data_IF_763935222769
#
_entry.id   IF_763935222769
#
_cell.length_a   1.000
_cell.length_b   1.000
_cell.length_c   1.000
_cell.angle_alpha   90.00
_cell.angle_beta   90.00
_cell.angle_gamma   90.00
#
_symmetry.space_group_name_H-M   'P 1'
#
loop_
_entity.id
_entity.type
_entity.pdbx_description
1 polymer ?
#
# COMPACT_ATOMS: atom_id res chain seq x y z
N UNK A 1 -13.91 0.93 14.70
CA UNK A 1 -14.30 0.16 13.75
C UNK A 1 -15.81 0.59 12.58
N UNK A 2 -16.62 1.86 13.22
CA UNK A 2 -17.79 2.55 12.42
C UNK A 2 -17.28 2.57 10.43
N UNK A 3 -16.02 3.18 10.41
CA UNK A 3 -15.11 3.26 8.89
C UNK A 3 -15.04 2.16 8.41
N UNK A 4 -14.86 1.13 8.35
CA UNK A 4 -14.32 -0.32 8.02
C UNK A 4 -15.82 -0.77 7.36
N UNK A 5 -16.58 -0.55 7.98
CA UNK A 5 -17.85 -0.98 7.52
C UNK A 5 -18.38 -0.15 6.62
N UNK A 6 -18.41 0.97 6.89
CA UNK A 6 -18.61 2.01 5.83
C UNK A 6 -18.13 1.86 4.78
N UNK A 7 -16.65 1.35 4.80
CA UNK A 7 -15.99 1.39 2.70
C UNK A 7 -16.36 -0.08 2.93
N UNK A 8 -16.92 -0.96 3.65
CA UNK A 8 -17.37 -2.64 2.81
C UNK A 8 -18.64 -2.11 2.30
N UNK A 9 -19.10 -1.28 3.02
CA UNK A 9 -20.74 -0.91 2.35
C UNK A 9 -20.48 -0.50 1.03
N UNK A 10 -19.99 0.43 1.03
CA UNK A 10 -19.16 1.39 -0.31
C UNK A 10 -18.49 0.44 -1.69
N UNK A 11 -18.13 -0.36 -1.40
CA UNK A 11 -17.75 -1.39 -2.29
C UNK A 11 -18.93 -2.11 -2.65
N UNK A 12 -19.20 -2.89 -1.64
CA UNK A 12 -20.84 -3.45 -2.15
C UNK A 12 -21.43 -3.25 -2.86
N UNK A 13 -21.86 -1.30 -2.82
CA UNK A 13 -22.58 -0.52 -3.45
C UNK A 13 -22.00 -0.53 -5.30
N UNK A 14 -20.85 -1.12 -5.55
CA UNK A 14 -20.22 -0.74 -6.72
C UNK A 14 -19.41 0.76 -6.16
N UNK A 15 -19.09 1.17 -5.44
CA UNK A 15 -18.61 2.38 -5.03
C UNK A 15 -16.85 2.50 -5.13
N UNK A 16 -16.08 3.46 -5.58
CA UNK A 16 -14.59 3.28 -5.03
C UNK A 16 -14.44 3.51 -4.12
N UNK A 17 -13.58 3.27 -3.58
CA UNK A 17 -12.79 3.29 -2.13
C UNK A 17 -11.76 3.95 -2.14
N UNK A 18 -11.07 4.74 -1.68
CA UNK A 18 -9.77 5.42 -1.80
C UNK A 18 -8.69 4.84 -0.31
N UNK A 19 -8.00 4.44 -0.37
CA UNK A 19 -7.28 3.70 0.63
C UNK A 19 -5.37 4.53 0.58
N UNK A 20 -4.71 4.51 1.66
CA UNK A 20 -3.11 5.02 1.40
C UNK A 20 -2.56 3.96 2.00
N UNK A 21 -1.78 2.81 1.38
CA UNK A 21 -1.46 1.73 1.44
C UNK A 21 0.02 1.95 2.21
N UNK A 22 0.65 3.11 1.94
CA UNK A 22 1.85 3.57 1.87
C UNK A 22 2.30 3.89 3.23
N UNK A 23 1.27 3.65 4.00
CA UNK A 23 1.86 4.51 5.76
C UNK A 23 1.84 3.24 6.59
N UNK A 24 2.70 3.76 7.57
CA UNK A 24 3.16 2.48 8.67
C UNK A 24 1.98 1.98 8.94
N UNK A 25 1.61 1.11 9.50
CA UNK A 25 0.24 0.52 10.02
C UNK A 25 0.15 1.24 11.80
N UNK A 26 -0.87 1.11 12.39
CA UNK A 26 -1.03 0.80 13.58
C UNK A 26 -0.55 -1.03 14.17
N UNK A 27 -0.17 -0.62 15.39
CA UNK A 27 -0.39 -2.12 16.33
C UNK A 27 -1.05 -3.18 15.90
N UNK A 28 -0.86 -4.22 15.25
CA UNK A 28 -1.99 -5.15 15.39
C UNK A 28 -3.15 -4.85 13.86
N UNK A 29 -2.71 -3.75 13.03
CA UNK A 29 -3.13 -3.85 11.57
C UNK A 29 -2.57 -3.78 10.87
N UNK A 30 -1.49 -4.14 10.92
CA UNK A 30 -0.59 -4.41 9.46
C UNK A 30 0.79 -5.72 9.38
N UNK A 31 1.15 -6.24 8.60
CA UNK A 31 2.07 -6.92 8.78
C UNK A 31 3.36 -6.46 8.59
N UNK A 32 4.42 -7.23 8.73
CA UNK A 32 5.91 -7.15 8.49
C UNK A 32 6.00 -7.41 6.84
N UNK A 33 6.00 -6.75 5.70
CA UNK A 33 6.38 -7.51 4.32
C UNK A 33 7.68 -6.41 3.93
N UNK A 34 8.82 -7.08 2.72
CA UNK A 34 9.81 -6.41 2.03
C UNK A 34 8.94 -5.15 1.47
N UNK A 35 10.03 -3.90 1.81
CA UNK A 35 9.84 -2.97 0.92
C UNK A 35 11.27 -2.21 0.54
N UNK A 36 11.62 -1.91 -0.38
CA UNK A 36 13.01 -1.27 -1.12
C UNK A 36 14.48 -2.34 0.01
N UNK A 37 14.06 -3.65 -0.22
CA UNK A 37 14.93 -4.84 0.50
C UNK A 37 14.59 -4.40 2.29
N UNK A 38 13.94 -3.61 2.72
CA UNK A 38 13.94 -3.33 4.40
C UNK A 38 12.84 -4.22 4.99
N UNK A 39 12.52 -4.90 5.99
CA UNK A 39 10.86 -4.68 6.88
C UNK A 39 10.67 -3.82 6.79
N UNK A 40 8.97 -3.54 6.43
CA UNK A 40 8.15 -2.83 6.18
C UNK A 40 6.65 -2.99 7.19
N UNK A 41 6.36 -2.22 8.31
CA UNK A 41 5.26 -2.78 9.10
C UNK A 41 4.19 -2.47 7.76
N UNK A 42 3.33 -2.43 7.21
CA UNK A 42 2.52 -2.39 6.34
C UNK A 42 1.17 -2.60 6.65
N UNK A 43 -0.17 -1.67 6.61
CA UNK A 43 -1.45 -1.97 6.73
C UNK A 43 -2.57 -2.98 5.93
N UNK A 44 -2.77 -3.74 6.52
CA UNK A 44 -3.48 -5.20 5.44
C UNK A 44 -4.76 -4.67 5.36
N UNK A 45 -5.70 -3.66 5.83
CA UNK A 45 -6.69 -2.99 5.43
C UNK A 45 -6.98 -3.36 3.80
N UNK A 46 -6.11 -2.43 2.96
CA UNK A 46 -6.90 -2.67 1.50
C UNK A 46 -6.77 -3.81 0.81
N UNK A 47 -6.10 -5.07 1.41
CA UNK A 47 -6.05 -6.49 1.03
C UNK A 47 -7.33 -7.37 1.42
N UNK A 48 -7.56 -7.48 2.59
CA UNK A 48 -8.23 -7.69 3.57
C UNK A 48 -9.89 -6.92 2.94
N UNK A 49 -10.17 -6.20 2.16
CA UNK A 49 -11.55 -5.30 1.63
C UNK A 49 -11.13 -5.79 0.45
N UNK A 50 -10.35 -5.94 -0.13
CA UNK A 50 -10.35 -6.32 -1.57
C UNK A 50 -10.46 -7.62 -1.94
N UNK A 51 -10.13 -8.76 -1.21
CA UNK A 51 -10.14 -10.10 -0.88
C UNK A 51 -11.61 -10.26 -0.38
N UNK A 52 -12.73 -9.97 0.63
CA UNK A 52 -13.79 -10.17 1.33
C UNK A 52 -14.63 -9.26 0.45
N UNK A 53 -14.79 -8.15 -0.85
CA UNK A 53 -15.45 -8.00 -1.42
C UNK A 53 -15.78 -7.55 -2.81
N UNK A 54 -14.38 -9.25 -2.87
CA UNK A 54 -14.01 -9.14 -4.91
C UNK A 54 -13.72 -7.91 -5.64
N UNK A 55 -13.31 -7.01 -5.23
CA UNK A 55 -13.24 -5.78 -5.21
C UNK A 55 -11.62 -5.49 -6.47
N UNK A 56 -11.60 -5.00 -7.79
CA UNK A 56 -10.00 -5.05 -7.88
C UNK A 56 -9.15 -4.01 -7.63
N UNK A 57 -8.28 -3.62 -6.79
CA UNK A 57 -7.40 -2.77 -6.73
C UNK A 57 -6.60 -2.07 -7.72
N UNK A 58 -6.72 -0.78 -8.11
CA UNK A 58 -6.08 -0.08 -8.66
C UNK A 58 -5.06 0.66 -7.60
N UNK A 59 -3.51 0.70 -8.60
CA UNK A 59 -2.51 1.31 -7.64
C UNK A 59 -2.37 3.00 -8.55
N UNK A 60 -2.53 4.23 -7.76
CA UNK A 60 -2.78 5.20 -8.42
C UNK A 60 -1.62 6.38 -7.54
N UNK A 61 -1.03 6.77 -8.70
CA UNK A 61 0.08 7.96 -7.94
C UNK A 61 0.15 9.26 -8.90
N UNK A 62 0.38 10.14 -8.71
CA UNK A 62 0.52 11.28 -9.03
C UNK A 62 2.12 11.97 -9.32
N UNK A 63 2.32 11.90 -10.37
CA UNK A 63 3.59 12.78 -11.15
C UNK A 63 3.89 14.35 -10.94
N UNK A 64 4.16 15.04 -10.67
CA UNK A 64 4.50 16.27 -11.06
C UNK A 64 5.13 16.88 -11.97
N UNK A 65 4.77 17.17 -13.40
CA UNK A 65 5.18 17.61 -14.40
C UNK A 65 6.39 18.86 -14.35
N UNK A 66 7.50 19.19 -14.99
CA UNK A 66 7.98 19.66 -15.10
C UNK A 66 7.40 21.32 -15.57
N UNK A 67 8.27 22.40 -15.30
CA UNK A 67 7.71 23.66 -15.85
C UNK A 67 6.56 23.84 -16.43
N UNK A 68 6.26 23.86 -14.33
CA UNK A 68 4.73 24.03 -14.33
C UNK A 68 3.86 23.65 -14.63
N UNK A 69 4.20 22.63 -15.85
CA UNK A 69 2.64 21.87 -16.77
C UNK A 69 1.77 21.47 -15.73
N UNK A 70 1.78 21.11 -14.67
CA UNK A 70 0.60 20.65 -13.87
C UNK A 70 1.11 19.06 -12.98
N UNK A 71 0.40 18.23 -13.26
CA UNK A 71 0.01 17.00 -13.25
C UNK A 71 -0.04 15.74 -13.67
N UNK A 72 0.30 14.66 -14.09
CA UNK A 72 0.05 13.47 -14.35
C UNK A 72 -0.53 12.27 -12.91
N UNK A 73 -2.01 12.17 -13.08
CA UNK A 73 -2.53 10.96 -12.92
C UNK A 73 -1.77 9.62 -13.62
N UNK A 74 -1.17 8.54 -13.06
CA UNK A 74 -0.54 7.37 -13.70
C UNK A 74 -2.08 6.22 -12.55
N UNK A 75 -2.90 5.43 -13.13
CA UNK A 75 -3.57 5.10 -12.42
C UNK A 75 -3.21 3.22 -13.42
N UNK A 76 -3.12 2.42 -12.84
CA UNK A 76 -2.83 1.20 -12.93
C UNK A 76 -3.72 -0.13 -12.10
N UNK A 77 -4.42 -1.32 -13.31
CA UNK A 77 -4.89 -2.38 -12.36
C UNK A 77 -3.62 -2.66 -11.16
N UNK A 78 -4.16 -3.28 -10.38
CA UNK A 78 -3.30 -4.82 -9.83
C UNK A 78 -3.43 -5.88 -10.20
N UNK A 79 -2.41 -6.66 -10.82
CA UNK A 79 -2.79 -8.12 -10.92
C UNK A 79 -3.79 -8.78 -9.75
N UNK A 80 -4.47 -9.72 -9.72
CA UNK A 80 -5.17 -10.45 -9.22
C UNK A 80 -4.44 -11.23 -8.06
N UNK A 81 -4.85 -10.05 -6.80
CA UNK A 81 -4.38 -10.16 -5.60
C UNK A 81 -4.33 -11.77 -5.18
N UNK A 82 -2.95 -12.42 -4.66
CA UNK A 82 -3.12 -14.17 -3.82
C UNK A 82 -3.97 -13.98 -3.21
N UNK A 83 -4.39 -15.01 -2.57
CA UNK A 83 -5.58 -15.31 -1.75
C UNK A 83 -5.42 -15.01 0.44
N UNK A 84 -3.56 -15.07 0.24
CA UNK A 84 -2.58 -14.98 1.11
C UNK A 84 -2.18 -13.05 0.91
N UNK A 85 -2.81 -12.73 2.34
CA UNK A 85 -2.46 -11.14 2.50
C UNK A 85 -1.17 -10.82 2.10
N UNK A 86 -0.44 -11.50 2.95
CA UNK A 86 0.89 -11.13 2.71
C UNK A 86 1.89 -11.62 1.22
N UNK A 87 1.33 -12.27 0.78
CA UNK A 87 1.97 -12.40 -0.43
C UNK A 87 1.14 -11.06 -1.71
N UNK A 88 0.03 -11.12 -1.49
CA UNK A 88 -0.66 -9.79 -2.04
C UNK A 88 -0.10 -8.84 -1.84
N UNK A 89 0.51 -8.22 -0.60
CA UNK A 89 1.38 -7.20 0.02
C UNK A 89 2.51 -6.97 -0.68
N UNK A 90 3.18 -8.20 -0.66
CA UNK A 90 4.54 -8.31 -1.19
C UNK A 90 4.24 -7.72 -2.82
N UNK A 91 3.57 -8.53 -3.50
CA UNK A 91 3.12 -8.20 -4.65
C UNK A 91 3.19 -6.89 -5.06
N UNK A 92 1.98 -6.00 -4.35
CA UNK A 92 1.55 -4.85 -4.51
C UNK A 92 2.77 -3.77 -4.29
N UNK A 93 3.28 -4.15 -3.14
CA UNK A 93 4.87 -3.54 -2.66
C UNK A 93 6.27 -3.25 -3.98
N UNK A 94 5.95 -4.32 -4.67
CA UNK A 94 7.00 -4.30 -5.54
C UNK A 94 6.29 -3.41 -7.01
N UNK A 95 5.26 -3.53 -7.26
CA UNK A 95 4.78 -2.19 -7.89
C UNK A 95 5.06 -0.92 -7.36
N UNK A 96 4.61 -0.81 -6.59
CA UNK A 96 5.06 0.37 -5.49
C UNK A 96 6.57 0.73 -5.95
N UNK A 97 7.33 -0.26 -5.52
CA UNK A 97 8.40 0.18 -5.53
C UNK A 97 9.05 0.73 -7.67
N UNK A 98 8.57 0.16 -7.95
CA UNK A 98 8.80 0.31 -9.35
C UNK A 98 8.13 1.84 -9.92
N UNK A 99 6.94 2.14 -9.52
CA UNK A 99 6.78 3.41 -9.32
C UNK A 99 7.62 4.74 -8.75
N UNK A 100 8.08 3.98 -7.40
CA UNK A 100 9.22 5.00 -6.60
C UNK A 100 10.79 5.12 -8.02
N UNK A 101 10.91 4.05 -8.41
CA UNK A 101 12.26 4.15 -9.11
C UNK A 101 12.07 4.58 -9.75
N UNK A 102 10.99 5.04 -10.90
CA UNK A 102 10.70 5.87 -12.13
C UNK A 102 10.71 7.52 -12.08
N UNK A 103 10.31 7.94 -10.56
CA UNK A 103 10.10 9.13 -10.06
C UNK A 103 10.77 9.42 -8.79
N UNK A 104 12.04 8.88 -8.54
CA UNK A 104 12.32 9.00 -7.11
C UNK A 104 12.39 10.46 -6.42
N UNK A 105 12.62 11.60 -7.27
CA UNK A 105 12.70 12.38 -6.59
C UNK A 105 11.18 13.41 -5.87
N UNK A 106 10.22 12.50 -6.13
CA UNK A 106 9.10 12.49 -5.74
C UNK A 106 8.23 12.03 -4.93
N UNK A 107 8.97 11.11 -4.62
CA UNK A 107 8.87 10.14 -3.12
C UNK A 107 8.99 10.87 -2.09
N UNK A 108 7.94 10.55 -1.12
CA UNK A 108 8.24 11.35 0.50
C UNK A 108 9.08 10.48 1.42
N UNK A 109 10.20 10.78 0.79
CA UNK A 109 11.34 10.05 1.58
C UNK A 109 11.71 10.69 3.10
N UNK A 110 11.15 11.64 3.27
CA UNK A 110 10.93 12.29 4.77
C UNK A 110 10.18 11.32 5.76
N UNK A 111 9.02 10.71 5.48
CA UNK A 111 8.05 9.52 6.00
C UNK A 111 8.45 8.56 6.57
N UNK A 112 9.34 8.23 7.48
CA UNK A 112 9.67 7.48 8.47
C UNK A 112 8.87 5.70 8.15
N UNK A 113 8.61 5.06 7.06
CA UNK A 113 7.71 4.07 7.25
C UNK A 113 8.34 2.91 7.69
N UNK A 114 9.64 3.24 7.86
CA UNK A 114 11.01 2.16 8.58
C UNK A 114 10.83 2.20 9.93
N UNK A 115 10.51 2.96 10.47
CA UNK A 115 10.74 3.41 11.97
C UNK A 115 10.05 2.15 12.37
N UNK A 116 10.71 1.81 13.79
CA UNK A 116 10.33 0.88 15.01
C UNK A 116 9.55 1.39 15.68
N UNK A 117 8.61 0.99 16.71
CA UNK A 117 7.95 1.40 17.67
C UNK A 117 8.64 0.48 18.71
N UNK A 118 8.04 1.04 19.90
CA UNK A 118 9.25 -0.18 21.19
C UNK A 118 8.28 -1.18 21.32
N UNK A 119 9.40 -2.37 21.39
CA UNK A 119 8.10 -3.71 21.81
C UNK A 119 7.91 -4.27 20.39
N UNK A 120 7.98 -3.74 19.40
CA UNK A 120 7.94 -4.19 17.97
C UNK A 120 9.03 -5.23 17.76
N UNK A 121 8.82 -6.62 17.75
CA UNK A 121 9.63 -7.57 16.78
C UNK A 121 9.43 -7.59 15.55
N UNK A 122 10.64 -7.63 14.92
CA UNK A 122 10.80 -7.23 13.38
C UNK A 122 11.26 -9.17 13.07
N UNK A 123 10.61 -9.67 11.57
CA UNK A 123 11.24 -10.87 11.53
C UNK A 123 12.64 -10.96 11.53
N UNK A 124 13.31 -11.91 11.84
CA UNK A 124 14.53 -12.42 11.73
C UNK A 124 15.43 -12.53 10.38
N UNK A 125 16.59 -11.75 9.86
CA UNK A 125 17.12 -12.01 8.62
C UNK A 125 16.51 -11.03 7.47
N UNK A 126 17.22 -10.94 6.76
CA UNK A 126 16.58 -9.96 5.42
C UNK A 126 15.31 -10.50 5.12
N UNK A 127 14.85 -9.04 4.49
CA UNK A 127 13.25 -9.74 4.05
C UNK A 127 13.23 -10.26 2.66
N UNK A 128 12.73 -11.55 2.08
CA UNK A 128 12.75 -12.57 0.45
C UNK A 128 11.53 -12.17 0.15
#
# INVERSE_FOLDING_TARGET
MRGVRGLLAALKRKEAVWVLPDQKANKGEGEWVPLFGRWAYMPTLLYRMAQSSGSRPLMLYCERLTWGRGYRIHIQPLPNLPGDTGAAMRMANAIMEEAVRRLPAQYLWSYDLFRRRQGETVPAGPPR
#
